data_IF_624523815065
#
_entry.id   IF_624523815065
#
_cell.length_a   1.000
_cell.length_b   1.000
_cell.length_c   1.000
_cell.angle_alpha   90.00
_cell.angle_beta   90.00
_cell.angle_gamma   90.00
#
_symmetry.space_group_name_H-M   'P 1'
#
loop_
_entity.id
_entity.type
_entity.pdbx_description
1 polymer ?
#
# COMPACT_ATOMS: atom_id res chain seq x y z
N UNK A 1 -1.07 -3.40 -17.43
CA UNK A 1 -0.24 -2.16 -18.10
C UNK A 1 -0.72 -1.17 -17.69
N UNK A 2 -0.82 -0.10 -17.64
CA UNK A 2 -1.69 1.56 -18.31
C UNK A 2 -0.73 2.45 -19.01
N UNK A 3 -1.35 2.47 -19.83
CA UNK A 3 -0.96 3.33 -21.24
C UNK A 3 -1.38 4.77 -20.77
N UNK A 4 -0.42 5.74 -20.70
CA UNK A 4 -0.63 7.15 -20.61
C UNK A 4 -0.42 7.91 -21.87
N UNK A 5 -1.52 7.65 -22.90
CA UNK A 5 -1.38 8.48 -23.90
C UNK A 5 -0.20 7.59 -25.16
N UNK A 6 0.35 7.98 -26.41
CA UNK A 6 0.78 7.17 -26.50
C UNK A 6 2.30 6.69 -26.65
N UNK A 7 3.19 7.26 -25.74
CA UNK A 7 4.90 7.40 -25.37
C UNK A 7 4.90 7.08 -24.37
N UNK A 8 3.43 7.01 -23.16
CA UNK A 8 4.58 7.00 -21.79
C UNK A 8 3.11 5.16 -21.53
N UNK A 9 4.10 4.50 -20.74
CA UNK A 9 3.31 3.19 -20.08
C UNK A 9 4.00 2.97 -18.51
N UNK A 10 3.22 2.58 -17.80
CA UNK A 10 3.46 2.68 -16.48
C UNK A 10 3.38 0.63 -16.54
N UNK A 11 4.14 -0.16 -15.92
CA UNK A 11 4.27 -1.32 -15.36
C UNK A 11 3.59 -1.89 -14.12
N UNK A 12 2.77 -2.70 -13.42
CA UNK A 12 2.27 -2.63 -12.53
C UNK A 12 2.63 -3.41 -12.08
N UNK A 13 3.01 -4.24 -10.77
CA UNK A 13 4.55 -5.15 -10.12
C UNK A 13 2.91 -6.43 -10.23
N UNK A 14 1.93 -6.11 -10.45
CA UNK A 14 1.29 -7.58 -10.78
C UNK A 14 1.66 -8.50 -11.78
N UNK A 15 1.60 -9.50 -11.34
CA UNK A 15 1.65 -10.68 -12.56
C UNK A 15 -0.02 -11.34 -12.75
N UNK A 16 0.00 -12.09 -13.67
CA UNK A 16 -1.33 -12.56 -13.97
C UNK A 16 -1.79 -13.83 -12.96
N UNK A 17 -0.93 -14.40 -12.28
CA UNK A 17 -1.59 -15.18 -11.09
C UNK A 17 -2.30 -14.42 -9.92
N UNK A 18 -1.60 -12.97 -9.60
CA UNK A 18 -2.17 -12.77 -8.57
C UNK A 18 -3.76 -11.72 -9.19
N UNK A 19 -3.54 -11.81 -10.43
CA UNK A 19 -4.81 -11.00 -11.07
C UNK A 19 -6.11 -12.17 -10.91
N UNK A 20 -7.44 -11.04 -10.83
CA UNK A 20 -8.72 -12.09 -11.08
C UNK A 20 -8.95 -12.04 -12.82
N UNK A 21 -9.77 -12.61 -13.14
CA UNK A 21 -9.78 -12.39 -14.87
C UNK A 21 -9.76 -11.44 -15.32
N UNK A 22 -9.05 -11.14 -16.07
CA UNK A 22 -8.52 -9.77 -16.50
C UNK A 22 -9.55 -9.74 -17.89
N UNK A 23 -9.74 -8.73 -18.49
CA UNK A 23 -10.43 -8.05 -19.67
C UNK A 23 -9.53 -9.00 -20.63
N UNK A 24 -10.42 -9.60 -21.88
CA UNK A 24 -9.81 -10.23 -23.15
C UNK A 24 -9.01 -9.15 -23.77
N UNK A 25 -9.52 -7.59 -24.13
CA UNK A 25 -9.77 -6.58 -24.40
C UNK A 25 -8.82 -5.21 -23.45
N UNK A 26 -7.76 -4.34 -24.42
CA UNK A 26 -7.67 -2.97 -23.59
C UNK A 26 -9.28 -2.26 -22.78
N UNK A 27 -8.85 -1.82 -21.29
CA UNK A 27 -9.89 -1.34 -20.84
C UNK A 27 -9.39 -0.25 -20.66
N UNK A 28 -10.53 0.81 -20.44
CA UNK A 28 -10.19 2.37 -20.55
C UNK A 28 -9.88 2.62 -18.92
N UNK A 29 -9.56 3.85 -18.82
CA UNK A 29 -8.85 4.01 -16.87
C UNK A 29 -10.22 4.81 -17.18
N UNK A 30 -11.07 3.94 -16.40
CA UNK A 30 -12.96 4.46 -15.85
C UNK A 30 -12.56 5.66 -14.70
N UNK A 31 -14.39 6.38 -14.85
CA UNK A 31 -14.55 7.16 -13.88
C UNK A 31 -13.92 6.68 -12.27
N UNK A 32 -14.32 5.62 -11.91
CA UNK A 32 -14.23 4.79 -10.81
C UNK A 32 -12.63 4.74 -10.66
N UNK A 33 -11.57 4.07 -11.59
CA UNK A 33 -10.09 3.92 -11.46
C UNK A 33 -9.71 5.52 -11.05
N UNK A 34 -10.38 6.38 -11.78
CA UNK A 34 -10.15 8.01 -11.14
C UNK A 34 -9.94 8.48 -10.18
N UNK A 35 -11.33 8.06 -9.67
CA UNK A 35 -11.62 8.25 -8.28
C UNK A 35 -10.89 7.89 -6.96
N UNK A 36 -10.59 5.95 -7.28
CA UNK A 36 -9.70 5.51 -6.29
C UNK A 36 -8.32 6.28 -6.64
N UNK A 37 -7.11 6.70 -7.72
CA UNK A 37 -6.13 7.64 -7.95
C UNK A 37 -6.41 8.86 -6.96
N UNK A 38 -7.64 9.64 -7.08
CA UNK A 38 -7.50 11.05 -6.65
C UNK A 38 -7.61 10.95 -5.31
N UNK A 39 -8.56 10.03 -4.68
CA UNK A 39 -8.34 9.58 -3.00
C UNK A 39 -7.36 8.90 -2.40
N UNK A 40 -6.47 8.15 -2.99
CA UNK A 40 -5.39 8.09 -2.86
C UNK A 40 -4.08 9.19 -2.95
N UNK A 41 -4.24 9.62 -3.84
CA UNK A 41 -3.03 11.07 -4.02
C UNK A 41 -3.49 11.97 -2.72
N UNK A 42 -4.49 12.32 -2.65
CA UNK A 42 -5.01 13.34 -1.50
C UNK A 42 -4.45 12.77 -0.46
N UNK A 43 -4.65 11.85 -0.04
CA UNK A 43 -4.55 10.81 1.34
C UNK A 43 -2.91 10.75 1.78
N UNK A 44 -2.06 10.60 0.48
CA UNK A 44 -1.10 10.38 0.71
C UNK A 44 -0.06 12.02 0.85
N UNK A 45 -0.81 12.65 0.22
CA UNK A 45 0.02 14.04 -0.26
C UNK A 45 -0.60 14.81 1.45
N UNK A 46 -1.74 14.28 2.10
CA UNK A 46 -1.82 14.80 3.65
C UNK A 46 -0.91 14.57 4.48
N UNK A 47 -0.37 13.32 4.50
CA UNK A 47 0.47 12.62 5.15
C UNK A 47 1.79 12.93 5.44
N UNK A 48 2.33 14.15 4.62
CA UNK A 48 3.70 14.57 4.76
C UNK A 48 4.34 13.26 4.43
N UNK A 49 4.27 11.99 3.93
CA UNK A 49 5.53 11.55 3.45
C UNK A 49 6.22 11.68 2.55
N UNK A 50 7.59 11.42 2.82
CA UNK A 50 9.14 12.00 1.77
C UNK A 50 8.51 10.74 0.80
N UNK A 51 7.88 11.36 -0.57
CA UNK A 51 7.91 10.40 -1.81
C UNK A 51 8.36 11.71 -3.10
N UNK A 52 9.21 11.48 -3.62
CA UNK A 52 9.22 11.87 -5.09
C UNK A 52 7.99 11.89 -5.76
N UNK A 53 7.74 12.79 -6.92
CA UNK A 53 6.58 12.56 -8.02
C UNK A 53 6.80 10.99 -8.45
N UNK A 54 7.79 10.92 -8.94
CA UNK A 54 7.98 9.25 -9.49
C UNK A 54 7.43 8.15 -8.80
N UNK A 55 7.71 8.24 -7.62
CA UNK A 55 7.43 7.48 -6.26
C UNK A 55 5.79 7.14 -5.81
N UNK A 56 5.36 8.58 -5.71
CA UNK A 56 4.14 8.58 -5.40
C UNK A 56 3.72 8.31 -6.41
N UNK A 57 3.39 8.44 -7.86
CA UNK A 57 2.92 7.58 -9.58
C UNK A 57 2.62 6.86 -9.27
N UNK A 58 3.93 5.76 -8.89
CA UNK A 58 4.18 4.24 -9.21
C UNK A 58 3.31 3.51 -8.12
N UNK A 59 3.41 4.38 -6.59
CA UNK A 59 2.30 3.68 -5.48
C UNK A 59 0.82 3.87 -6.06
N UNK A 60 0.71 4.89 -6.70
CA UNK A 60 -1.23 5.57 -6.62
C UNK A 60 -1.46 4.45 -7.98
N UNK A 61 -0.83 4.41 -8.94
CA UNK A 61 -1.06 3.36 -10.23
C UNK A 61 -1.10 1.87 -9.39
N UNK A 62 0.13 1.57 -8.70
CA UNK A 62 0.00 -0.12 -8.26
C UNK A 62 -1.64 -0.33 -7.06
N UNK A 63 -2.00 0.67 -6.26
CA UNK A 63 -2.89 0.86 -5.80
C UNK A 63 -4.06 0.82 -6.26
N UNK A 64 -4.13 1.53 -7.12
CA UNK A 64 -5.64 1.53 -8.27
C UNK A 64 -5.48 0.16 -9.14
N UNK A 65 -4.31 -0.40 -9.45
CA UNK A 65 -4.32 -1.51 -10.15
C UNK A 65 -4.52 -2.60 -9.03
N UNK A 66 -4.41 -2.89 -7.29
CA UNK A 66 -4.77 -3.63 -6.92
C UNK A 66 -6.44 -3.95 -6.75
N UNK A 67 -7.01 -2.39 -6.44
CA UNK A 67 -7.99 -2.35 -6.21
C UNK A 67 -9.15 -2.97 -7.02
N UNK A 68 -8.64 -2.62 -8.58
CA UNK A 68 -9.52 -3.15 -9.75
C UNK A 68 -9.13 -4.57 -10.38
N UNK A 69 -8.11 -4.94 -9.94
CA UNK A 69 -7.56 -6.16 -10.66
C UNK A 69 -7.12 -7.04 -9.73
N UNK A 70 -7.03 -7.28 -8.76
CA UNK A 70 -6.28 -8.36 -7.85
C UNK A 70 -7.17 -9.16 -7.42
N UNK A 71 -6.82 -10.15 -7.36
CA UNK A 71 -7.20 -11.27 -6.33
C UNK A 71 -7.69 -10.96 -5.05
N UNK A 72 -8.76 -11.32 -4.20
CA UNK A 72 -8.87 -11.17 -2.46
C UNK A 72 -7.46 -12.39 -2.21
N UNK A 73 -6.42 -11.29 -1.21
CA UNK A 73 -5.58 -11.97 -0.47
C UNK A 73 -5.91 -12.42 0.81
N UNK A 74 -5.38 -14.01 0.95
CA UNK A 74 -5.19 -14.60 2.22
C UNK A 74 -5.12 -13.38 3.56
N UNK A 75 -5.50 -13.89 4.72
CA UNK A 75 -5.38 -13.04 5.85
C UNK A 75 -3.91 -13.79 6.79
N UNK A 76 -3.27 -13.62 6.92
CA UNK A 76 -1.77 -13.68 7.43
C UNK A 76 -1.40 -11.87 8.59
N UNK A 77 -2.25 -12.55 9.49
CA UNK A 77 -2.18 -11.72 10.79
C UNK A 77 -1.13 -11.84 11.69
N UNK A 78 -0.60 -13.35 11.66
CA UNK A 78 0.25 -14.30 12.48
C UNK A 78 1.59 -13.65 11.90
N UNK A 79 2.00 -13.13 10.74
CA UNK A 79 3.29 -12.20 11.07
C UNK A 79 3.70 -11.17 11.53
N UNK A 80 2.85 -11.00 12.20
CA UNK A 80 3.33 -8.98 12.34
C UNK A 80 2.49 -9.12 14.10
N UNK A 81 3.48 -8.48 15.16
CA UNK A 81 3.09 -8.15 16.14
C UNK A 81 1.70 -7.18 16.46
N UNK A 82 1.11 -7.47 17.57
CA UNK A 82 0.10 -7.08 18.10
C UNK A 82 -0.01 -5.69 18.70
N UNK A 83 -0.54 -4.70 18.29
CA UNK A 83 -0.56 -2.83 18.94
C UNK A 83 -2.04 -3.02 19.49
N UNK A 84 -1.34 -2.26 20.78
CA UNK A 84 -2.56 -1.71 21.52
C UNK A 84 -2.77 -0.20 21.59
N UNK A 85 -2.41 0.54 20.43
CA UNK A 85 -3.29 1.42 19.75
C UNK A 85 -2.73 1.21 17.90
N UNK A 86 -3.57 1.20 17.72
CA UNK A 86 -3.67 0.44 16.43
C UNK A 86 -4.46 1.21 15.57
N UNK A 87 -4.35 1.95 13.60
CA UNK A 87 -5.09 2.50 12.91
C UNK A 87 -3.93 2.68 11.69
N UNK A 88 -4.55 3.33 10.68
CA UNK A 88 -4.10 4.34 9.80
C UNK A 88 -4.33 5.63 9.76
N UNK A 89 -3.67 6.69 9.52
CA UNK A 89 -3.85 7.60 9.10
C UNK A 89 -3.48 8.08 7.53
N UNK A 90 -4.34 8.91 7.02
CA UNK A 90 -4.38 9.27 6.19
C UNK A 90 -3.80 7.63 5.25
N UNK A 91 -4.82 6.86 5.44
CA UNK A 91 -4.25 5.36 4.46
C UNK A 91 -2.71 4.85 4.93
N UNK A 92 -1.97 5.68 5.47
CA UNK A 92 -0.36 5.00 5.75
C UNK A 92 -0.51 4.38 6.77
N UNK A 93 0.16 3.13 7.79
CA UNK A 93 0.60 2.54 8.57
C UNK A 93 1.95 1.91 8.34
N UNK A 94 1.86 1.41 9.54
CA UNK A 94 3.29 0.11 9.39
C UNK A 94 2.91 -1.25 9.91
N UNK A 95 3.70 -2.30 9.46
CA UNK A 95 3.35 -3.12 9.75
C UNK A 95 5.13 -3.18 10.59
N UNK A 96 4.98 -4.03 11.64
CA UNK A 96 6.38 -4.68 12.79
C UNK A 96 5.97 -6.52 13.02
N UNK A 97 7.19 -6.84 12.96
CA UNK A 97 7.41 -7.91 13.52
C UNK A 97 9.07 -8.08 14.54
N UNK A 98 9.39 -9.32 14.40
CA UNK A 98 11.05 -9.61 14.86
C UNK A 98 12.03 -8.98 14.17
N UNK A 99 12.02 -9.11 12.54
CA UNK A 99 12.80 -8.74 11.86
C UNK A 99 13.02 -7.53 11.34
N UNK A 100 11.69 -6.54 11.56
CA UNK A 100 12.11 -5.46 11.46
C UNK A 100 10.23 -4.75 10.87
N UNK A 101 10.64 -3.47 10.47
CA UNK A 101 9.40 -2.58 10.00
C UNK A 101 9.26 -2.57 8.62
N UNK A 102 8.04 -2.19 8.38
CA UNK A 102 7.64 -1.64 6.79
C UNK A 102 6.60 -0.83 6.50
N UNK A 103 6.68 0.04 5.92
CA UNK A 103 5.57 1.36 5.54
C UNK A 103 4.80 0.07 4.95
N UNK A 104 3.36 0.90 4.65
CA UNK A 104 2.05 0.30 3.70
C UNK A 104 0.99 1.37 3.61
N UNK A 105 0.57 1.21 2.39
CA UNK A 105 -0.57 1.67 2.59
C UNK A 105 -2.05 0.52 2.46
N UNK A 106 -3.00 1.17 2.85
CA UNK A 106 -4.46 0.47 3.48
C UNK A 106 -5.11 0.56 2.26
N UNK A 107 -5.32 -0.31 1.44
CA UNK A 107 -6.34 -0.08 0.28
C UNK A 107 -7.94 0.00 0.65
N UNK A 108 -8.35 -1.10 1.01
CA UNK A 108 -9.45 -1.69 1.66
C UNK A 108 -9.77 -2.02 3.49
N UNK A 109 -10.53 -1.56 3.49
CA UNK A 109 -10.79 -1.50 5.24
C UNK A 109 -11.84 -2.31 5.43
N UNK A 110 -12.19 -3.70 5.80
CA UNK A 110 -13.85 -4.30 6.91
C UNK A 110 -13.70 -4.24 8.20
N UNK A 111 -14.54 -4.79 8.98
CA UNK A 111 -14.77 -4.66 10.55
C UNK A 111 -13.63 -4.99 11.00
N UNK A 112 -13.17 -5.95 11.10
CA UNK A 112 -11.21 -6.04 11.79
C UNK A 112 -10.16 -5.94 10.92
N UNK A 113 -10.68 -6.21 9.56
CA UNK A 113 -9.22 -6.16 8.77
C UNK A 113 -8.74 -5.66 7.80
N UNK A 114 -7.97 -5.58 7.25
CA UNK A 114 -7.53 -4.58 6.23
C UNK A 114 -6.71 -5.12 5.19
N UNK A 115 -6.89 -5.26 3.93
CA UNK A 115 -6.22 -5.25 3.08
C UNK A 115 -5.03 -4.08 2.55
N UNK A 116 -3.35 -4.47 2.69
CA UNK A 116 -2.24 -3.16 2.89
C UNK A 116 -1.53 -3.69 1.20
N UNK A 117 -0.82 -2.68 0.81
CA UNK A 117 -0.05 -3.20 -0.08
C UNK A 117 1.04 -2.09 0.59
N UNK A 118 2.32 -2.95 0.02
CA UNK A 118 3.63 -2.78 0.81
C UNK A 118 4.26 -1.57 0.08
N UNK A 119 4.88 -0.44 0.15
CA UNK A 119 5.80 0.95 0.03
C UNK A 119 6.68 0.97 0.32
N UNK A 120 7.20 -0.19 1.41
CA UNK A 120 8.75 0.28 1.36
C UNK A 120 9.00 -0.82 0.51
N UNK A 121 11.06 -0.87 0.16
CA UNK A 121 11.43 -1.44 -0.45
C UNK A 121 11.18 -2.96 -0.49
N UNK A 122 10.87 -3.70 1.05
CA UNK A 122 10.54 -4.91 1.44
C UNK A 122 10.34 -4.73 2.62
N UNK A 123 9.37 -6.11 2.86
CA UNK A 123 9.34 -6.41 4.43
C UNK A 123 9.34 -7.73 4.64
N UNK A 124 9.90 -8.22 5.36
CA UNK A 124 10.78 -9.34 5.99
C UNK A 124 9.71 -10.21 6.79
N UNK A 125 9.28 -11.28 6.02
CA UNK A 125 8.41 -12.34 7.42
C UNK A 125 9.36 -13.45 7.88
N UNK A 126 8.69 -14.25 9.12
CA UNK A 126 9.59 -15.45 9.49
C UNK A 126 9.90 -16.54 8.56
N UNK A 127 10.30 -17.56 8.63
CA UNK A 127 11.09 -18.38 7.68
C UNK A 127 11.41 -17.95 6.06
N UNK A 128 12.17 -16.78 6.27
CA UNK A 128 13.24 -16.51 4.88
C UNK A 128 11.87 -16.22 4.27
N UNK A 129 10.91 -15.47 4.62
CA UNK A 129 10.06 -15.30 3.20
C UNK A 129 9.64 -13.68 3.30
N UNK A 130 9.40 -12.92 2.49
CA UNK A 130 9.93 -11.63 2.15
C UNK A 130 8.23 -10.49 1.39
N UNK A 131 7.65 -10.14 1.97
CA UNK A 131 7.17 -9.45 0.64
C UNK A 131 7.78 -8.26 0.02
N UNK A 132 7.84 -8.09 -0.96
CA UNK A 132 8.66 -7.27 -2.21
C UNK A 132 7.57 -5.75 -1.85
N UNK A 133 7.80 -5.16 -2.80
CA UNK A 133 7.43 -3.38 -2.65
C UNK A 133 6.56 -3.87 -3.49
N UNK A 134 4.78 -3.24 -3.41
CA UNK A 134 3.76 -3.32 -4.01
C UNK A 134 2.79 -4.33 -3.84
N UNK A 135 3.49 -5.73 -3.40
CA UNK A 135 3.08 -6.70 -3.40
C UNK A 135 1.68 -6.72 -1.87
N UNK A 136 0.84 -7.25 -2.06
CA UNK A 136 -0.58 -7.16 -1.57
C UNK A 136 -0.85 -8.01 -0.01
N UNK A 137 -1.07 -7.63 1.16
CA UNK A 137 -1.11 -8.62 2.73
C UNK A 137 -2.62 -8.17 3.37
N UNK A 138 -2.87 -9.16 3.37
CA UNK A 138 -4.60 -8.85 4.81
C UNK A 138 -4.18 -8.91 5.47
N UNK A 139 -4.32 -8.34 6.70
CA UNK A 139 -4.32 -8.52 8.28
C UNK A 139 -5.77 -7.86 9.30
N UNK A 140 -4.92 -8.30 10.63
CA UNK A 140 -6.04 -7.84 11.47
C UNK A 140 -5.74 -6.01 11.68
N UNK A 141 -6.76 -5.34 11.59
CA UNK A 141 -6.48 -3.77 11.96
C UNK A 141 -5.45 -3.37 13.59
N UNK A 142 -5.60 -4.19 14.62
CA UNK A 142 -4.76 -4.71 15.28
C UNK A 142 -3.68 -4.86 15.23
N UNK A 143 -2.50 -4.76 13.74
CA UNK A 143 -1.45 -5.60 13.50
C UNK A 143 -0.72 -3.74 12.78
N UNK A 144 -1.87 -3.16 12.87
CA UNK A 144 -1.10 -1.55 11.78
C UNK A 144 -1.21 -0.68 13.24
N UNK A 145 0.20 -0.20 12.83
CA UNK A 145 0.85 0.93 13.41
C UNK A 145 0.45 2.24 12.79
N UNK A 146 0.05 3.14 13.67
CA UNK A 146 -0.25 4.84 12.76
C UNK A 146 1.26 5.18 12.37
N UNK A 147 1.00 5.46 11.09
CA UNK A 147 2.70 6.31 9.99
C UNK A 147 2.47 7.63 11.06
N UNK A 148 3.20 8.21 12.11
CA UNK A 148 3.09 9.54 12.51
C UNK A 148 4.58 9.68 12.05
N UNK A 149 5.09 11.17 11.45
CA UNK A 149 5.88 11.58 11.16
C UNK A 149 6.25 12.03 12.18
N UNK A 150 7.34 11.63 13.31
CA UNK A 150 7.82 11.99 14.23
C UNK A 150 9.03 13.45 14.23
N UNK A 151 8.20 14.82 13.68
CA UNK A 151 8.58 15.88 13.53
C UNK A 151 9.61 15.98 14.95
N UNK A 152 10.91 16.05 14.46
CA UNK A 152 11.95 16.25 15.16
C UNK A 152 11.91 17.54 15.85
N UNK A 153 11.06 17.82 16.65
CA UNK A 153 10.88 19.29 17.20
C UNK A 153 11.19 19.08 18.59
N UNK A 154 12.52 18.71 18.81
CA UNK A 154 13.37 18.85 20.76
C UNK A 154 14.57 18.73 20.36
N UNK A 155 15.62 19.80 19.81
CA UNK A 155 16.71 20.44 20.46
C UNK A 155 17.26 21.69 19.97
N UNK A 156 16.19 23.16 20.36
CA UNK A 156 16.99 23.90 21.03
C UNK A 156 16.43 24.30 22.42
N UNK A 157 17.86 23.59 23.18
CA UNK A 157 17.35 24.50 24.67
C UNK A 157 18.28 23.69 25.34
N UNK A 158 19.86 24.44 25.08
CA UNK A 158 20.57 24.37 26.28
C UNK A 158 21.88 25.39 25.64
#
# INVERSE_FOLDING_TARGET
MLSLGQNLQFKTAYKSKCLTTMPTDKQWFSMEDSAHYVNLAEQLQASYINLSSAELTQILINGVAALVFHKPVALRSWYFTEQTHFGAIHQLASLENELGKGDVIVLEQDANVATCMVISTSLSLINDKQLAQFELIKVMKNRLIPFILQSTLLSQSA
#
